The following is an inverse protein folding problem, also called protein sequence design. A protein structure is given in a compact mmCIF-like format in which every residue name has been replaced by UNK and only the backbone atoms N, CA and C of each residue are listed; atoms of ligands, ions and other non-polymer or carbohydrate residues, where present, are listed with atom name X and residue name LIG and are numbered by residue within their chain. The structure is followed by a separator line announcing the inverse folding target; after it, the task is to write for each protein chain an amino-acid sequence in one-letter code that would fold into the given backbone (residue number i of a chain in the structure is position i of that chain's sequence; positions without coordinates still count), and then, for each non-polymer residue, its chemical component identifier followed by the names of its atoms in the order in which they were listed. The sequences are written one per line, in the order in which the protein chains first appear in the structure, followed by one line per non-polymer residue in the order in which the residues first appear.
data_IF_409012161576
#
_entry.id   IF_409012161576
#
_cell.length_a   1.000
_cell.length_b   1.000
_cell.length_c   1.000
_cell.angle_alpha   90.00
_cell.angle_beta   90.00
_cell.angle_gamma   90.00
#
_symmetry.space_group_name_H-M   'P 1'
#
loop_
_entity.id
_entity.type
_entity.pdbx_description
1 polymer ?
#
# COMPACT_ATOMS: atom_id res chain seq x y z
N UNK A 1 -23.04 -4.82 0.99
CA UNK A 1 -22.20 -4.60 2.12
C UNK A 1 -20.66 -5.02 1.47
N UNK A 2 -19.49 -3.89 1.74
CA UNK A 2 -18.68 -4.59 1.02
C UNK A 2 -17.52 -4.98 1.68
N UNK A 3 -17.73 -6.52 1.26
CA UNK A 3 -17.26 -7.84 1.91
C UNK A 3 -15.64 -7.75 1.74
N UNK A 4 -14.22 -7.19 2.56
CA UNK A 4 -13.39 -6.90 2.08
C UNK A 4 -12.21 -8.11 3.50
N UNK A 5 -10.85 -9.04 2.84
CA UNK A 5 -10.18 -9.71 3.83
C UNK A 5 -9.91 -8.95 4.78
N UNK A 6 -10.07 -8.78 5.86
CA UNK A 6 -9.83 -8.46 7.38
C UNK A 6 -8.12 -7.72 7.20
N UNK A 7 -7.67 -9.28 6.74
CA UNK A 7 -5.79 -9.38 7.00
C UNK A 7 -5.47 -7.80 5.81
N UNK A 8 -5.84 -8.39 4.66
CA UNK A 8 -5.70 -7.22 3.76
C UNK A 8 -6.07 -5.59 3.95
N UNK A 9 -7.19 -5.41 4.37
CA UNK A 9 -7.87 -4.00 5.23
C UNK A 9 -6.92 -3.81 6.64
N UNK A 10 -6.29 -4.30 6.94
CA UNK A 10 -5.18 -4.30 8.18
C UNK A 10 -3.99 -3.64 7.77
N UNK A 11 -3.44 -4.55 6.54
CA UNK A 11 -2.46 -4.20 5.56
C UNK A 11 -2.45 -2.97 4.75
N UNK A 12 -3.63 -2.66 4.40
CA UNK A 12 -3.85 -1.61 3.57
C UNK A 12 -4.08 -0.12 4.68
N UNK A 13 -4.55 -0.36 5.79
CA UNK A 13 -4.16 0.59 6.49
C UNK A 13 -3.09 1.11 7.55
N UNK A 14 -2.13 0.09 7.75
CA UNK A 14 -0.92 0.18 8.11
C UNK A 14 -0.01 1.02 6.92
N UNK A 15 -0.06 0.59 5.85
CA UNK A 15 0.74 1.49 4.66
C UNK A 15 0.36 1.94 4.34
N UNK A 16 -0.89 2.64 4.50
CA UNK A 16 -1.27 4.39 4.56
C UNK A 16 -0.86 5.09 5.59
N UNK A 17 -0.67 4.33 6.89
CA UNK A 17 -0.14 4.90 7.79
C UNK A 17 1.22 5.49 8.00
N UNK A 18 1.89 4.69 7.56
CA UNK A 18 3.91 4.75 6.73
C UNK A 18 3.32 5.64 5.85
N UNK A 19 2.80 5.91 5.15
CA UNK A 19 2.55 7.16 3.97
C UNK A 19 2.66 8.37 4.80
N UNK A 20 1.24 8.61 5.25
CA UNK A 20 1.31 10.02 6.40
C UNK A 20 2.64 10.12 7.29
N UNK A 21 3.29 9.11 7.99
CA UNK A 21 4.19 9.83 8.58
C UNK A 21 5.19 9.88 7.50
N UNK A 22 5.76 9.39 6.24
CA UNK A 22 6.18 9.57 5.49
C UNK A 22 6.12 11.36 4.94
N UNK A 23 4.80 11.45 4.75
CA UNK A 23 4.48 13.12 4.30
C UNK A 23 4.74 13.69 5.27
N UNK A 24 4.59 13.59 6.90
CA UNK A 24 4.61 14.72 8.07
C UNK A 24 6.26 14.61 8.09
N UNK A 25 7.37 13.70 7.83
CA UNK A 25 8.23 13.91 8.10
C UNK A 25 9.39 14.91 6.87
N UNK A 26 8.39 15.00 5.44
CA UNK A 26 8.65 15.93 4.68
C UNK A 26 8.52 17.32 4.99
N UNK A 27 7.30 17.57 5.30
CA UNK A 27 6.93 18.77 5.86
C UNK A 27 7.68 19.41 7.08
N UNK A 28 8.03 18.31 8.26
CA UNK A 28 9.06 18.82 9.15
C UNK A 28 10.78 18.71 8.83
N UNK A 29 10.96 19.03 7.31
CA UNK A 29 12.67 19.11 7.21
C UNK A 29 13.18 18.01 7.78
N UNK A 30 12.54 16.59 8.22
CA UNK A 30 13.68 15.55 9.03
C UNK A 30 14.67 15.53 8.30
N UNK A 31 15.53 15.13 9.05
CA UNK A 31 16.90 14.50 8.59
C UNK A 31 16.56 13.59 7.70
N UNK A 32 17.85 13.79 6.74
CA UNK A 32 17.83 13.36 5.20
C UNK A 32 17.43 11.50 5.41
N UNK A 33 18.19 11.20 6.58
CA UNK A 33 18.69 9.86 6.55
C UNK A 33 17.15 9.01 6.98
N UNK A 34 16.55 9.78 7.85
CA UNK A 34 15.05 9.29 7.79
C UNK A 34 14.04 9.37 6.96
N UNK A 35 14.13 10.29 6.33
CA UNK A 35 13.17 10.39 4.93
C UNK A 35 13.64 9.11 4.05
N UNK A 36 15.23 8.81 4.18
CA UNK A 36 15.42 7.84 2.76
C UNK A 36 15.28 6.95 3.42
N UNK A 37 15.50 6.19 4.83
CA UNK A 37 14.61 5.14 5.22
C UNK A 37 13.33 4.67 5.22
N UNK A 38 12.36 5.74 5.29
CA UNK A 38 11.19 5.57 4.79
C UNK A 38 10.23 5.30 3.57
N UNK A 39 11.27 5.71 2.76
CA UNK A 39 11.35 5.81 0.88
C UNK A 39 11.44 4.30 1.17
N UNK A 40 12.41 3.39 1.57
CA UNK A 40 13.22 2.44 1.27
C UNK A 40 11.81 1.38 1.91
N UNK A 41 11.31 1.37 3.02
CA UNK A 41 10.76 0.55 3.51
C UNK A 41 8.83 0.82 2.82
N UNK A 42 8.95 1.84 1.95
CA UNK A 42 7.69 1.87 1.20
C UNK A 42 8.02 1.50 -0.15
N UNK A 43 9.37 1.68 -0.67
CA UNK A 43 9.85 0.45 -1.64
C UNK A 43 9.64 -1.07 -1.66
N UNK A 44 9.43 -1.32 -0.32
CA UNK A 44 9.82 -2.88 -0.27
C UNK A 44 7.92 -3.32 0.20
N UNK A 45 7.16 -2.33 0.43
CA UNK A 45 5.76 -2.18 0.26
C UNK A 45 5.40 -2.35 -0.50
N UNK A 46 5.67 -2.13 -1.39
CA UNK A 46 5.07 -2.05 -3.13
C UNK A 46 4.98 -3.66 -3.34
N UNK A 47 6.50 -3.95 -3.61
CA UNK A 47 6.93 -5.52 -3.61
C UNK A 47 5.67 -6.32 -3.01
N UNK A 48 5.49 -6.12 -1.70
CA UNK A 48 4.20 -7.20 -1.29
C UNK A 48 3.64 -6.66 -1.46
N UNK A 49 2.45 -5.05 -1.60
CA UNK A 49 1.15 -4.68 -2.19
C UNK A 49 1.78 -6.20 -3.77
N UNK A 50 1.91 -5.93 -4.61
CA UNK A 50 2.24 -6.84 -5.65
C UNK A 50 1.89 -8.39 -5.29
N UNK A 51 2.79 -9.06 -4.79
CA UNK A 51 2.69 -10.42 -4.17
C UNK A 51 1.48 -10.87 -3.46
N UNK A 52 0.68 -9.53 -2.82
CA UNK A 52 -0.46 -9.97 -2.20
C UNK A 52 -1.42 -9.80 -3.22
N UNK A 53 -1.26 -8.96 -4.74
CA UNK A 53 -2.26 -9.06 -5.30
C UNK A 53 -2.64 -10.83 -6.16
N UNK A 54 -1.34 -10.89 -6.24
CA UNK A 54 -1.11 -12.18 -6.99
C UNK A 54 -1.48 -13.41 -6.47
N UNK A 55 -1.38 -13.47 -4.76
CA UNK A 55 -2.15 -14.43 -4.10
C UNK A 55 -3.69 -14.21 -4.19
N UNK A 56 -4.21 -13.15 -4.24
CA UNK A 56 -5.47 -12.94 -4.25
C UNK A 56 -6.06 -13.40 -5.10
N UNK A 57 -5.19 -12.77 -6.74
CA UNK A 57 -6.00 -13.59 -7.85
C UNK A 57 -5.95 -15.20 -8.03
N UNK A 58 -4.55 -15.84 -7.27
CA UNK A 58 -4.95 -17.14 -7.39
C UNK A 58 -6.10 -17.80 -6.37
N UNK A 59 -6.38 -17.36 -5.25
CA UNK A 59 -7.37 -17.53 -4.40
C UNK A 59 -8.70 -17.62 -4.88
N UNK A 60 -8.94 -16.17 -5.92
CA UNK A 60 -10.10 -15.64 -6.35
C UNK A 60 -10.34 -17.13 -7.62
N UNK A 61 -9.74 -17.61 -8.36
CA UNK A 61 -9.57 -19.10 -8.98
C UNK A 61 -10.42 -19.88 -7.79
N UNK A 62 -9.13 -20.12 -6.81
CA UNK A 62 -9.51 -21.29 -6.27
C UNK A 62 -10.76 -21.30 -5.31
N UNK A 63 -11.31 -20.45 -4.42
CA UNK A 63 -12.39 -20.43 -3.80
C UNK A 63 -13.53 -19.64 -4.27
N UNK A 64 -14.35 -20.36 -5.16
CA UNK A 64 -15.39 -19.35 -5.86
C UNK A 64 -16.76 -18.92 -4.68
N UNK A 65 -16.12 -18.95 -3.85
CA UNK A 65 -17.38 -18.53 -2.62
C UNK A 65 -17.03 -17.19 -1.99
N UNK A 66 -15.76 -16.78 -1.90
CA UNK A 66 -15.35 -15.79 -1.61
C UNK A 66 -14.68 -15.03 -2.87
N UNK A 67 -14.99 -14.99 -4.60
CA UNK A 67 -14.57 -14.00 -5.39
C UNK A 67 -14.92 -12.81 -5.40
N UNK A 68 -16.02 -12.65 -4.61
CA UNK A 68 -16.50 -10.55 -4.25
C UNK A 68 -15.60 -10.24 -2.93
N UNK A 69 -15.20 -10.89 -2.12
CA UNK A 69 -13.81 -10.59 -1.03
C UNK A 69 -12.72 -10.46 -1.18
N UNK A 70 -11.95 -11.26 -2.14
CA UNK A 70 -11.04 -11.28 -3.06
C UNK A 70 -10.65 -10.11 -4.32
N UNK A 71 -12.24 -10.05 -5.03
CA UNK A 71 -12.02 -9.06 -5.70
C UNK A 71 -12.21 -7.60 -5.03
N UNK A 72 -12.96 -7.54 -4.28
CA UNK A 72 -12.78 -6.12 -3.11
C UNK A 72 -11.08 -5.49 -2.64
N UNK A 73 -10.78 -6.93 -2.09
CA UNK A 73 -9.40 -6.55 -1.59
C UNK A 73 -8.31 -6.05 -2.68
N UNK A 74 -8.51 -7.15 -4.05
CA UNK A 74 -7.58 -6.19 -4.67
C UNK A 74 -7.83 -4.89 -5.04
N UNK A 75 -8.93 -4.61 -5.36
CA UNK A 75 -8.97 -2.97 -5.63
C UNK A 75 -8.68 -2.48 -5.06
N UNK A 76 -9.19 -2.90 -3.61
CA UNK A 76 -8.15 -1.64 -2.73
C UNK A 76 -6.59 -1.90 -2.43
N UNK A 77 -6.21 -3.25 -2.53
CA UNK A 77 -4.64 -3.01 -2.77
C UNK A 77 -4.21 -2.00 -3.89
N UNK A 78 -5.31 -1.86 -5.07
CA UNK A 78 -4.68 -1.05 -6.18
C UNK A 78 -4.90 0.40 -5.69
N UNK A 79 -5.72 0.89 -4.58
CA UNK A 79 -5.59 2.32 -4.20
C UNK A 79 -4.50 2.30 -3.12
N UNK A 80 -3.47 1.66 -2.57
CA UNK A 80 -2.64 1.12 -1.49
C UNK A 80 -1.04 1.44 -2.40
N UNK A 81 -1.17 2.48 -3.96
CA UNK A 81 -0.02 2.89 -4.20
C UNK A 81 0.18 4.59 -4.00
N UNK A 82 -0.72 5.34 -3.98
CA UNK A 82 -0.66 6.62 -3.35
C UNK A 82 -0.10 6.98 -3.34
N UNK A 83 0.84 6.39 -2.42
CA UNK A 83 2.22 6.62 -1.52
C UNK A 83 3.37 6.96 -2.19
N UNK A 84 3.02 5.80 -3.51
CA UNK A 84 4.45 6.29 -4.88
C UNK A 84 4.37 7.29 -5.40
N UNK A 85 3.03 7.46 -5.86
CA UNK A 85 2.78 8.96 -7.04
C UNK A 85 2.96 10.16 -6.27
N UNK A 86 2.53 10.38 -4.81
CA UNK A 86 3.02 11.53 -3.77
C UNK A 86 4.43 11.36 -3.62
N UNK A 87 5.20 10.73 -3.37
CA UNK A 87 6.93 10.30 -3.28
C UNK A 87 7.22 10.99 -4.65
N UNK A 88 7.13 10.28 -5.62
CA UNK A 88 7.57 10.79 -6.97
C UNK A 88 7.18 11.72 -7.51
N UNK A 89 5.85 12.95 -7.29
CA UNK A 89 5.33 14.00 -7.16
C UNK A 89 6.20 14.63 -6.30
N UNK A 90 6.88 14.32 -5.56
CA UNK A 90 7.61 15.00 -4.12
C UNK A 90 9.31 15.49 -4.94
N UNK A 91 9.80 14.11 -5.06
CA UNK A 91 10.93 13.79 -5.78
C UNK A 91 11.29 14.60 -7.03
N UNK A 92 9.94 15.01 -7.90
CA UNK A 92 10.07 15.99 -9.18
C UNK A 92 9.74 17.46 -8.84
N UNK A 93 9.85 17.66 -7.24
CA UNK A 93 9.11 18.89 -7.01
C UNK A 93 10.14 19.51 -6.17
N UNK A 94 11.25 18.43 -5.48
CA UNK A 94 12.52 19.23 -4.76
C UNK A 94 13.63 19.50 -5.78
#
# INVERSE_FOLDING_TARGET
MYKVNKIVLIYFCMSWLIGLIILLAIFANAIEEVFNFFVFISSINIIINMILMLILFVFYHLFPENKIEFKNSVVLLIFNFPILSLLYFLILTI
#
